data_IF_564971681712
#
_entry.id   IF_564971681712
#
_cell.length_a   1.000
_cell.length_b   1.000
_cell.length_c   1.000
_cell.angle_alpha   90.00
_cell.angle_beta   90.00
_cell.angle_gamma   90.00
#
_symmetry.space_group_name_H-M   'P 1'
#
loop_
_entity.id
_entity.type
_entity.pdbx_description
1 polymer ?
#
# COMPACT_ATOMS: atom_id res chain seq x y z
N UNK A 1 8.59 22.65 -4.45
CA UNK A 1 8.14 22.44 -3.25
C UNK A 1 8.69 20.93 -3.07
N UNK A 2 9.24 20.66 -2.66
CA UNK A 2 9.87 19.43 -1.89
C UNK A 2 8.55 18.81 -0.94
N UNK A 3 8.00 17.61 -1.21
CA UNK A 3 6.65 17.28 -0.27
C UNK A 3 7.79 17.02 0.68
N UNK A 4 7.19 17.63 2.01
CA UNK A 4 7.59 16.99 3.39
C UNK A 4 7.24 15.73 3.40
N UNK A 5 7.08 14.61 4.98
CA UNK A 5 7.04 13.39 5.25
C UNK A 5 5.83 13.64 4.77
N UNK A 6 4.99 14.02 5.82
CA UNK A 6 3.48 14.14 5.84
C UNK A 6 2.90 14.09 4.66
N UNK A 7 3.05 14.80 3.64
CA UNK A 7 2.51 15.22 2.29
C UNK A 7 2.51 13.78 1.56
N UNK A 8 4.36 12.94 2.01
CA UNK A 8 4.25 11.70 1.16
C UNK A 8 2.80 10.72 1.90
N UNK A 9 2.78 10.52 3.25
CA UNK A 9 2.30 9.92 3.64
C UNK A 9 0.58 10.09 3.71
N UNK A 10 0.35 11.02 3.47
CA UNK A 10 -0.91 11.75 3.23
C UNK A 10 -1.50 11.15 1.65
N UNK A 11 -0.35 11.50 0.77
CA UNK A 11 -0.31 11.09 -0.71
C UNK A 11 -0.33 9.47 -0.51
N UNK A 12 0.22 8.65 -0.15
CA UNK A 12 -0.10 7.23 -0.18
C UNK A 12 -1.30 7.00 0.52
N UNK A 13 -1.53 7.13 1.71
CA UNK A 13 -2.94 7.09 1.96
C UNK A 13 -4.28 7.31 1.45
N UNK A 14 -3.72 8.06 0.34
CA UNK A 14 -5.43 8.52 -0.17
C UNK A 14 -5.84 7.42 -0.92
N UNK A 15 -4.86 6.82 -1.49
CA UNK A 15 -5.83 5.49 -2.29
C UNK A 15 -6.02 4.75 -1.44
N UNK A 16 -7.75 4.22 -1.75
CA UNK A 16 -8.54 3.35 -0.85
C UNK A 16 -7.69 1.62 -0.97
N UNK A 17 -7.04 1.45 -2.29
CA UNK A 17 -6.66 0.08 -2.42
C UNK A 17 -5.11 0.25 -1.58
N UNK A 18 -4.27 1.19 -1.50
CA UNK A 18 -3.23 1.15 -0.37
C UNK A 18 -3.65 0.80 1.14
N UNK A 19 -5.02 1.66 1.70
CA UNK A 19 -5.48 1.30 2.76
C UNK A 19 -6.20 0.30 3.11
N UNK A 20 -6.36 -0.05 1.99
CA UNK A 20 -7.16 -1.74 2.40
C UNK A 20 -5.73 -2.95 2.49
N UNK A 21 -4.89 -2.31 1.67
CA UNK A 21 -3.61 -3.32 2.08
C UNK A 21 -2.82 -3.17 3.35
N UNK A 22 -2.85 -1.84 4.09
CA UNK A 22 -2.46 -1.53 5.40
C UNK A 22 -3.18 -2.34 6.23
N UNK A 23 -4.58 -2.56 5.78
CA UNK A 23 -5.65 -2.79 7.11
C UNK A 23 -5.28 -3.99 7.24
N UNK A 24 -5.01 -4.88 6.11
CA UNK A 24 -4.89 -6.12 5.86
C UNK A 24 -3.24 -6.75 6.55
N UNK A 25 -2.19 -6.09 6.40
CA UNK A 25 -1.01 -6.29 7.07
C UNK A 25 -1.02 -6.00 8.56
N UNK A 26 -1.43 -4.85 9.29
CA UNK A 26 -2.28 -5.12 10.58
C UNK A 26 -2.45 -5.63 11.33
N UNK A 27 -3.29 -7.03 10.29
CA UNK A 27 -3.81 -8.19 11.04
C UNK A 27 -2.48 -9.65 11.06
N UNK A 28 -1.43 -8.83 10.97
CA UNK A 28 -0.43 -9.51 10.47
C UNK A 28 0.33 -9.96 9.08
N UNK A 29 1.46 -10.82 9.28
CA UNK A 29 2.28 -10.78 7.90
C UNK A 29 2.05 -11.69 7.34
N UNK A 30 1.85 -11.95 5.50
CA UNK A 30 1.33 -12.26 4.69
C UNK A 30 2.00 -12.32 3.50
N UNK A 31 1.85 -13.66 2.46
CA UNK A 31 2.47 -13.81 1.39
C UNK A 31 1.56 -12.16 0.32
N UNK A 32 2.73 -11.55 -1.04
CA UNK A 32 1.57 -11.06 -1.66
C UNK A 32 0.88 -11.84 -2.77
N UNK A 33 0.95 -13.22 -3.04
CA UNK A 33 -0.39 -13.72 -3.32
C UNK A 33 -1.24 -13.55 -2.18
N UNK A 34 -1.47 -14.03 -1.46
CA UNK A 34 -2.52 -13.72 -0.58
C UNK A 34 -3.37 -12.62 -0.27
N UNK A 35 -2.18 -11.48 -0.12
CA UNK A 35 -2.57 -10.08 -0.16
C UNK A 35 -3.54 -9.97 -1.45
N UNK A 36 -3.09 -9.97 -2.51
CA UNK A 36 -3.79 -9.77 -3.95
C UNK A 36 -5.06 -10.52 -3.87
N UNK A 37 -5.00 -11.94 -3.52
CA UNK A 37 -6.48 -12.59 -3.50
C UNK A 37 -8.18 -11.59 -2.76
N UNK A 38 -7.78 -10.83 -2.29
CA UNK A 38 -9.20 -10.01 -2.19
C UNK A 38 -9.55 -8.94 -2.87
N UNK A 39 -8.28 -8.30 -4.37
CA UNK A 39 -8.28 -7.45 -5.02
C UNK A 39 -8.93 -8.03 -6.28
N UNK A 40 -9.30 -7.52 -7.33
CA UNK A 40 -9.40 -7.45 -8.89
C UNK A 40 -8.14 -7.02 -9.42
N UNK A 41 -7.02 -7.01 -8.78
CA UNK A 41 -5.66 -6.13 -9.42
C UNK A 41 -4.40 -7.68 -9.58
N UNK A 42 -3.80 -7.56 -10.36
CA UNK A 42 -2.22 -8.49 -10.23
C UNK A 42 -1.03 -8.58 -9.01
N UNK A 43 -0.56 -9.76 -8.71
CA UNK A 43 0.76 -9.34 -8.10
C UNK A 43 1.40 -7.99 -8.02
N UNK A 44 1.95 -7.83 -9.19
CA UNK A 44 2.68 -7.06 -9.44
C UNK A 44 2.03 -5.34 -9.37
N UNK A 45 0.36 -5.28 -8.97
CA UNK A 45 0.22 -4.35 -8.80
C UNK A 45 -0.27 -3.58 -7.38
N UNK A 46 0.13 -4.57 -6.60
CA UNK A 46 0.04 -4.93 -4.97
C UNK A 46 1.64 -4.88 -4.78
N UNK A 47 2.57 -5.57 -5.53
CA UNK A 47 3.61 -4.88 -5.40
C UNK A 47 4.15 -3.16 -5.62
N UNK A 48 3.64 -2.50 -6.46
CA UNK A 48 3.60 -1.03 -7.06
C UNK A 48 3.07 -0.33 -5.58
N UNK A 49 1.74 -0.91 -5.30
CA UNK A 49 1.01 -0.22 -3.86
C UNK A 49 1.87 -0.20 -3.02
N UNK A 50 2.88 -1.20 -2.76
CA UNK A 50 3.74 -1.74 -1.24
C UNK A 50 5.04 -0.66 -1.26
N UNK A 51 5.72 -0.71 -2.57
CA UNK A 51 6.64 0.47 -2.69
C UNK A 51 6.16 2.12 -2.52
N UNK A 52 5.05 2.18 -2.50
CA UNK A 52 4.62 3.83 -2.56
C UNK A 52 4.23 3.78 -1.37
N UNK A 53 3.88 2.83 -0.33
CA UNK A 53 3.41 2.71 1.15
C UNK A 53 4.86 2.64 1.96
N UNK A 54 5.93 2.26 1.62
CA UNK A 54 7.21 2.13 1.75
C UNK A 54 7.84 3.42 1.45
N UNK A 55 7.78 3.53 0.60
CA UNK A 55 9.03 5.28 0.48
C UNK A 55 7.99 6.28 1.41
N UNK A 56 6.77 6.05 1.58
CA UNK A 56 6.27 7.44 2.65
C UNK A 56 6.14 6.98 3.60
N UNK A 57 7.40 6.10 4.51
CA UNK A 57 7.26 5.84 6.02
C UNK A 57 6.71 4.47 6.38
#
# INVERSE_FOLDING_TARGET
>A
MKSDPLSATFSALADPTRRAILARLSLGETSVKELSAPFDITPPAITKHLKVLEAAG
#
